data_IF_454840802673
#
_entry.id   IF_454840802673
#
_cell.length_a   1.000
_cell.length_b   1.000
_cell.length_c   1.000
_cell.angle_alpha   90.00
_cell.angle_beta   90.00
_cell.angle_gamma   90.00
#
_symmetry.space_group_name_H-M   'P 1'
#
loop_
_entity.id
_entity.type
_entity.pdbx_description
1 polymer ?
#
# COMPACT_ATOMS: atom_id res chain seq x y z
N UNK A 1 18.57 20.41 11.83
CA UNK A 1 17.53 19.03 11.13
C UNK A 1 16.51 18.45 12.29
N UNK A 2 15.52 19.02 11.13
CA UNK A 2 14.46 17.93 11.86
C UNK A 2 14.19 16.33 11.46
N UNK A 3 14.95 15.59 13.32
CA UNK A 3 15.11 14.16 12.52
C UNK A 3 13.27 13.73 11.83
N UNK A 4 13.12 13.28 11.35
CA UNK A 4 11.48 12.41 11.25
C UNK A 4 11.65 11.49 12.32
N UNK A 5 10.49 11.42 13.23
CA UNK A 5 10.47 10.25 14.15
C UNK A 5 9.96 8.95 13.40
N UNK A 6 10.29 7.84 14.09
CA UNK A 6 10.46 6.14 13.37
C UNK A 6 8.85 6.54 13.74
N UNK A 7 8.52 5.63 12.38
CA UNK A 7 7.06 4.90 11.97
C UNK A 7 6.58 3.92 13.44
N UNK A 8 5.71 4.67 13.77
CA UNK A 8 4.92 4.34 15.24
C UNK A 8 4.47 3.13 14.61
N UNK A 9 3.90 1.63 15.75
CA UNK A 9 3.11 0.62 14.98
C UNK A 9 1.81 1.23 15.22
N UNK A 10 0.85 1.06 14.31
CA UNK A 10 -0.15 0.58 14.17
C UNK A 10 -1.33 0.82 15.54
N UNK A 11 -0.60 -0.78 16.15
CA UNK A 11 -0.90 -1.24 17.24
C UNK A 11 -0.74 -0.53 18.43
N UNK A 12 0.35 0.62 18.93
CA UNK A 12 0.65 0.91 19.50
C UNK A 12 0.03 2.57 19.21
N UNK A 13 -0.49 3.04 18.53
CA UNK A 13 -0.61 4.25 18.15
C UNK A 13 -2.37 3.70 18.72
N UNK A 14 -3.13 3.12 18.83
CA UNK A 14 -4.45 2.51 19.34
C UNK A 14 -4.22 2.06 20.88
N UNK A 15 -3.00 1.69 21.12
CA UNK A 15 -2.81 1.79 22.50
C UNK A 15 -3.11 0.05 22.78
N UNK A 16 -3.01 -0.92 22.17
CA UNK A 16 -3.82 -2.06 21.54
C UNK A 16 -2.70 -3.16 21.40
N UNK A 17 -2.63 -4.73 22.49
CA UNK A 17 -1.90 -5.78 21.80
C UNK A 17 -2.58 -6.75 20.82
N UNK A 18 -1.61 -7.26 19.94
CA UNK A 18 -1.30 -8.13 18.47
C UNK A 18 -2.31 -8.85 18.28
N UNK A 19 -2.79 -9.43 19.75
CA UNK A 19 -3.83 -10.52 20.03
C UNK A 19 -5.65 -9.91 20.21
N UNK A 20 -5.47 -8.44 19.90
CA UNK A 20 -6.88 -7.54 19.98
C UNK A 20 -7.93 -8.26 19.25
N UNK A 21 -8.55 -8.17 19.30
CA UNK A 21 -10.03 -8.57 18.34
C UNK A 21 -10.48 -7.13 17.83
N UNK A 22 -10.96 -7.19 16.49
CA UNK A 22 -11.45 -6.40 15.32
C UNK A 22 -12.68 -5.53 16.06
N UNK A 23 -13.38 -6.07 17.50
CA UNK A 23 -14.39 -5.07 18.30
C UNK A 23 -13.32 -4.08 19.06
N UNK A 24 -12.05 -4.91 19.67
CA UNK A 24 -10.92 -3.91 20.44
C UNK A 24 -10.21 -2.48 19.81
N UNK A 25 -10.66 -2.85 17.83
CA UNK A 25 -9.80 -1.65 17.89
C UNK A 25 -10.49 -1.05 17.09
N UNK A 26 -12.36 -1.23 16.94
CA UNK A 26 -13.22 -0.44 16.92
C UNK A 26 -13.54 1.01 18.34
N UNK A 27 -13.33 -0.01 19.13
CA UNK A 27 -13.88 0.68 20.44
C UNK A 27 -12.47 1.44 20.33
N UNK A 28 -11.29 0.98 20.71
CA UNK A 28 -9.82 2.24 20.57
C UNK A 28 -9.96 3.01 20.08
N UNK A 29 -10.26 2.63 18.38
CA UNK A 29 -10.77 4.07 17.25
C UNK A 29 -11.69 4.84 18.21
N UNK A 30 -12.53 4.88 18.14
CA UNK A 30 -13.74 5.53 19.02
C UNK A 30 -13.38 6.51 20.08
N UNK A 31 -12.84 6.20 20.96
CA UNK A 31 -12.22 6.63 22.09
C UNK A 31 -11.39 7.61 21.55
N UNK A 32 -10.49 7.80 21.12
CA UNK A 32 -9.43 8.18 20.53
C UNK A 32 -9.17 9.25 19.75
N UNK A 33 -10.69 8.79 18.73
CA UNK A 33 -10.37 9.71 17.47
C UNK A 33 -11.89 11.04 18.69
N UNK A 34 -12.74 10.61 19.49
CA UNK A 34 -12.96 11.76 20.56
C UNK A 34 -12.06 12.89 21.27
N UNK A 35 -10.88 12.24 21.61
CA UNK A 35 -9.93 12.86 22.22
C UNK A 35 -8.64 13.82 21.32
N UNK A 36 -8.36 13.35 20.18
CA UNK A 36 -7.93 13.89 19.49
C UNK A 36 -8.66 14.52 18.35
N UNK A 37 -10.16 14.33 18.24
CA UNK A 37 -10.92 15.58 17.33
C UNK A 37 -10.30 16.82 17.50
N UNK A 38 -10.08 17.71 16.37
CA UNK A 38 -9.11 19.01 16.19
C UNK A 38 -10.18 19.95 16.98
N UNK A 39 -11.72 20.19 16.58
CA UNK A 39 -12.69 21.00 17.27
C UNK A 39 -12.87 20.70 18.76
N UNK A 40 -11.87 20.07 19.63
CA UNK A 40 -12.46 19.66 20.59
C UNK A 40 -11.02 20.00 21.86
N UNK A 41 -10.54 20.91 20.71
CA UNK A 41 -8.85 21.20 20.61
C UNK A 41 -8.99 22.68 21.49
N UNK A 42 -8.59 22.82 22.84
CA UNK A 42 -8.50 24.64 23.42
C UNK A 42 -7.57 25.56 22.70
N UNK A 43 -8.40 26.63 22.70
CA UNK A 43 -7.68 27.37 21.39
C UNK A 43 -6.38 27.97 22.59
N UNK A 44 -5.52 27.83 21.48
CA UNK A 44 -4.15 28.02 21.76
C UNK A 44 -3.13 26.96 22.40
N UNK A 45 -3.92 25.32 21.86
CA UNK A 45 -2.99 24.11 21.76
C UNK A 45 -2.93 24.05 20.50
N UNK A 46 -1.83 23.23 20.41
CA UNK A 46 -1.02 22.47 19.27
C UNK A 46 -2.16 22.05 17.84
N UNK A 47 -3.21 22.07 17.51
CA UNK A 47 -3.76 22.04 16.18
C UNK A 47 -3.18 21.28 15.44
N UNK A 48 -2.00 21.65 14.77
CA UNK A 48 -1.60 20.95 13.98
C UNK A 48 -0.85 19.63 14.59
N UNK A 49 -0.49 19.78 15.85
CA UNK A 49 0.07 17.81 16.12
C UNK A 49 -1.24 17.25 16.66
N UNK A 50 -2.09 17.67 16.77
CA UNK A 50 -3.64 17.19 17.05
C UNK A 50 -4.24 16.26 15.92
N UNK A 51 -3.95 17.05 14.77
CA UNK A 51 -4.31 16.79 13.26
C UNK A 51 -3.70 15.65 12.75
N UNK A 52 -2.28 15.76 12.96
CA UNK A 52 -1.09 15.10 12.47
C UNK A 52 -1.79 13.81 13.81
N UNK A 53 -1.60 13.79 14.61
CA UNK A 53 -1.58 12.39 15.42
C UNK A 53 -2.98 11.76 14.93
N UNK A 54 -4.35 12.71 14.54
CA UNK A 54 -5.46 12.56 14.08
C UNK A 54 -5.57 11.46 12.70
N UNK A 55 -4.71 11.87 11.96
CA UNK A 55 -4.28 11.20 10.63
C UNK A 55 -3.70 9.89 10.94
N UNK A 56 -3.08 9.63 11.78
CA UNK A 56 -2.19 8.87 11.57
C UNK A 56 -3.04 7.95 12.85
N UNK A 57 -3.95 7.95 13.45
CA UNK A 57 -4.95 7.35 13.80
C UNK A 57 -5.72 6.69 12.83
N UNK A 58 -6.28 7.23 12.20
CA UNK A 58 -7.16 7.04 11.25
C UNK A 58 -6.62 6.05 10.00
N UNK A 59 -5.36 5.91 9.99
CA UNK A 59 -4.72 5.75 9.03
C UNK A 59 -4.53 3.92 9.64
N UNK A 60 -4.04 4.27 11.18
CA UNK A 60 -3.63 2.87 11.70
C UNK A 60 -5.00 2.25 12.43
N UNK A 61 -6.24 2.68 12.14
CA UNK A 61 -7.48 1.84 12.02
C UNK A 61 -7.92 1.34 10.97
N UNK A 62 -7.75 1.84 9.56
CA UNK A 62 -7.73 1.50 8.19
C UNK A 62 -7.33 0.27 7.72
N UNK A 63 -5.65 0.15 8.47
CA UNK A 63 -5.04 -0.84 8.33
C UNK A 63 -5.48 -1.80 9.17
N UNK A 64 -5.86 -1.75 10.66
CA UNK A 64 -5.80 -2.80 11.27
C UNK A 64 -7.60 -3.56 11.27
N UNK A 65 -8.30 -2.39 10.90
CA UNK A 65 -9.73 -2.92 10.49
C UNK A 65 -10.41 -4.12 9.67
N UNK A 66 -9.20 -4.01 8.55
CA UNK A 66 -9.92 -5.14 7.84
C UNK A 66 -8.58 -6.34 7.28
N UNK A 67 -9.27 -7.47 7.63
CA UNK A 67 -8.66 -8.44 8.20
C UNK A 67 -6.92 -9.00 6.92
N UNK A 68 -7.45 -8.37 6.15
CA UNK A 68 -6.48 -8.72 5.26
C UNK A 68 -5.36 -7.48 5.17
N UNK A 69 -5.39 -6.22 5.65
CA UNK A 69 -5.06 -4.96 5.44
C UNK A 69 -4.09 -6.02 7.15
N UNK A 70 -4.60 -6.25 7.87
CA UNK A 70 -4.38 -6.58 9.37
C UNK A 70 -3.09 -7.51 8.76
N UNK A 71 -3.37 -9.00 8.02
CA UNK A 71 -2.45 -9.83 7.98
C UNK A 71 -1.56 -9.35 7.59
N UNK A 72 -1.78 -9.01 6.23
CA UNK A 72 -0.28 -8.10 5.55
C UNK A 72 0.49 -7.30 6.38
N UNK A 73 0.36 -6.38 6.90
CA UNK A 73 0.81 -5.64 8.01
C UNK A 73 1.13 -6.48 9.50
N UNK A 74 0.84 -7.49 9.72
CA UNK A 74 1.71 -8.44 10.68
C UNK A 74 2.49 -8.84 9.97
N UNK A 75 2.39 -9.51 8.72
CA UNK A 75 3.42 -10.12 8.00
C UNK A 75 4.84 -8.96 7.67
N UNK A 76 4.88 -7.96 7.21
CA UNK A 76 5.49 -6.84 7.24
C UNK A 76 5.92 -5.74 7.97
N UNK A 77 5.62 -6.16 9.28
CA UNK A 77 5.63 -5.04 10.09
C UNK A 77 7.34 -4.38 10.40
N UNK A 78 8.17 -5.63 10.26
CA UNK A 78 9.49 -5.39 11.15
C UNK A 78 9.67 -4.68 9.27
N UNK A 79 9.80 -4.77 8.15
CA UNK A 79 10.10 -4.15 7.10
C UNK A 79 9.17 -2.21 7.17
N UNK A 80 8.39 -2.43 7.44
CA UNK A 80 7.49 -1.30 7.60
C UNK A 80 7.71 -0.22 8.42
N UNK A 81 8.15 -0.79 9.64
CA UNK A 81 8.56 0.12 10.49
C UNK A 81 10.32 0.57 10.61
N UNK A 82 10.89 -0.65 10.53
CA UNK A 82 12.69 -0.40 9.89
C UNK A 82 13.20 0.74 8.74
N UNK A 83 12.05 0.49 7.68
CA UNK A 83 12.18 1.54 6.69
C UNK A 83 12.25 2.95 7.22
N UNK A 84 13.78 3.32 6.84
CA UNK A 84 14.83 4.32 7.19
C UNK A 84 13.55 5.72 6.13
N UNK A 85 13.07 6.30 7.07
CA UNK A 85 12.24 7.67 6.00
C UNK A 85 13.30 8.74 5.54
N UNK A 86 14.86 8.35 5.56
CA UNK A 86 15.62 9.13 4.32
C UNK A 86 15.82 8.21 3.21
N UNK A 87 15.67 7.42 3.44
CA UNK A 87 15.70 6.45 1.77
C UNK A 87 15.03 6.79 1.12
N UNK A 88 13.24 7.49 1.75
CA UNK A 88 12.16 7.83 0.75
C UNK A 88 11.84 9.10 -0.10
N UNK A 89 13.30 10.21 0.44
CA UNK A 89 13.66 11.27 0.18
C UNK A 89 14.28 11.84 -0.53
N UNK A 90 15.76 11.03 -0.79
CA UNK A 90 16.92 10.62 -1.40
C UNK A 90 16.21 9.44 -2.43
N UNK A 91 16.25 9.57 -3.41
CA UNK A 91 16.98 8.49 -4.39
C UNK A 91 17.56 7.22 -4.12
N UNK A 92 18.32 6.98 -2.87
CA UNK A 92 18.91 6.10 -2.84
C UNK A 92 18.42 4.99 -2.00
N UNK A 93 18.68 3.74 -2.58
CA UNK A 93 17.68 2.40 -2.37
C UNK A 93 17.35 1.84 -0.64
N UNK A 94 16.21 1.53 -0.63
CA UNK A 94 15.43 0.96 0.03
C UNK A 94 16.69 -0.44 -0.20
N UNK A 95 16.79 -1.07 1.16
CA UNK A 95 17.89 -2.68 1.40
C UNK A 95 16.78 -3.50 0.32
N UNK A 96 15.43 -3.16 0.24
CA UNK A 96 14.72 -4.10 -0.73
C UNK A 96 14.91 -3.12 -2.15
N UNK A 97 15.56 -3.91 -2.81
CA UNK A 97 15.26 -2.91 -4.78
C UNK A 97 13.93 -2.93 -4.86
N UNK A 98 13.14 -3.29 -4.43
CA UNK A 98 11.41 -3.05 -4.25
C UNK A 98 11.01 -2.19 -3.93
N UNK A 99 9.72 -1.41 -4.67
CA UNK A 99 9.18 -0.35 -4.13
C UNK A 99 8.11 -1.12 -2.88
N UNK A 100 8.04 -0.11 -2.11
CA UNK A 100 7.22 -0.39 -1.09
C UNK A 100 5.62 0.18 -1.13
N UNK A 101 5.03 -0.95 -2.26
CA UNK A 101 4.01 -0.87 -2.86
C UNK A 101 2.98 -0.35 -1.88
N UNK A 102 3.00 -0.84 -0.42
CA UNK A 102 1.96 -0.97 0.63
C UNK A 102 1.48 -0.02 1.13
N UNK A 103 2.58 1.29 1.43
CA UNK A 103 1.90 2.09 1.77
C UNK A 103 1.43 3.02 1.04
N UNK A 104 0.96 2.51 -0.47
CA UNK A 104 0.55 2.74 -1.22
C UNK A 104 -1.17 2.50 -1.64
N UNK A 105 -1.30 1.34 -0.63
CA UNK A 105 -2.52 0.61 -0.48
C UNK A 105 -3.77 1.31 0.75
N UNK A 106 -3.19 1.87 1.36
CA UNK A 106 -3.97 2.48 2.56
C UNK A 106 -4.65 3.47 1.93
N UNK A 107 -6.16 3.64 2.55
CA UNK A 107 -7.18 4.19 2.49
C UNK A 107 -6.89 5.81 2.46
N UNK A 108 -5.80 6.08 3.50
CA UNK A 108 -5.39 7.60 3.76
C UNK A 108 -3.63 8.08 2.32
N UNK A 109 -3.15 6.99 1.69
CA UNK A 109 -2.17 7.34 0.61
C UNK A 109 -3.02 8.41 -0.24
N UNK A 110 -3.90 8.62 -0.77
CA UNK A 110 -4.59 9.50 -1.52
C UNK A 110 -6.17 10.26 -0.44
N UNK A 111 -5.55 11.69 -1.59
CA UNK A 111 -7.52 12.16 -0.69
C UNK A 111 -8.05 12.94 -2.22
N UNK A 112 -9.34 12.41 -2.45
CA UNK A 112 -10.15 12.26 -3.43
C UNK A 112 -9.43 11.90 -4.95
N UNK A 113 -10.24 12.15 -5.28
CA UNK A 113 -9.92 11.49 -7.20
C UNK A 113 -9.54 12.61 -8.40
N UNK A 114 -8.20 13.14 -7.89
CA UNK A 114 -7.99 14.57 -9.07
C UNK A 114 -7.06 13.94 -9.04
N UNK A 115 -6.22 14.92 -10.15
CA UNK A 115 -4.66 14.77 -10.82
C UNK A 115 -3.72 15.60 -10.60
N UNK A 116 -4.22 15.78 -9.06
CA UNK A 116 -3.03 16.90 -8.77
C UNK A 116 -2.92 16.30 -7.31
N UNK A 117 -1.85 17.03 -6.33
CA UNK A 117 -1.13 16.87 -4.90
C UNK A 117 -1.39 15.99 -4.59
N UNK A 118 -2.00 15.04 -3.74
CA UNK A 118 -2.23 13.65 -3.38
C UNK A 118 -3.61 13.14 -3.69
N UNK A 119 -3.83 13.15 -5.07
CA UNK A 119 -4.89 12.98 -5.76
C UNK A 119 -5.07 11.08 -5.92
N UNK A 120 -6.21 10.72 -6.33
CA UNK A 120 -5.60 9.30 -6.73
C UNK A 120 -5.04 9.30 -7.92
N UNK A 121 -4.87 9.72 -9.34
CA UNK A 121 -4.38 9.83 -10.28
C UNK A 121 -2.67 9.73 -10.42
N UNK A 122 -2.80 11.17 -9.47
CA UNK A 122 -0.94 11.60 -9.61
C UNK A 122 -0.64 10.16 -8.38
N UNK A 123 -1.10 9.90 -7.41
CA UNK A 123 -0.17 8.96 -6.50
C UNK A 123 -0.11 7.63 -6.74
N UNK A 124 -1.37 6.97 -7.79
CA UNK A 124 -1.32 5.94 -8.47
C UNK A 124 -0.19 6.11 -9.39
N UNK A 125 -0.39 6.62 -10.20
CA UNK A 125 0.65 6.92 -11.57
C UNK A 125 1.52 7.10 -11.43
N UNK A 126 2.72 7.99 -10.16
CA UNK A 126 3.71 8.22 -9.77
C UNK A 126 4.30 6.77 -9.12
N UNK A 127 3.35 6.05 -8.59
CA UNK A 127 3.71 4.39 -8.26
C UNK A 127 4.00 3.49 -9.22
N UNK A 128 3.34 3.33 -10.27
CA UNK A 128 2.99 2.85 -11.79
C UNK A 128 4.78 3.07 -12.52
N UNK A 129 4.69 4.10 -12.38
CA UNK A 129 6.11 5.08 -13.39
C UNK A 129 6.97 4.20 -12.16
N UNK A 130 7.19 4.43 -11.16
CA UNK A 130 8.56 3.89 -10.38
C UNK A 130 8.57 2.53 -10.50
N UNK A 131 7.99 1.88 -10.54
CA UNK A 131 7.90 0.64 -10.82
C UNK A 131 8.19 -0.12 -12.05
N UNK A 132 7.28 0.88 -13.01
CA UNK A 132 8.42 0.38 -14.42
C UNK A 132 9.65 1.14 -14.74
N UNK A 133 9.92 2.21 -13.83
CA UNK A 133 11.64 2.81 -14.19
C UNK A 133 12.49 1.53 -13.78
N UNK A 134 11.83 1.11 -12.60
CA UNK A 134 12.89 -0.04 -12.10
C UNK A 134 12.93 -1.38 -12.89
N UNK A 135 11.70 -1.76 -13.80
CA UNK A 135 12.30 -2.78 -14.51
C UNK A 135 13.13 -2.75 -15.70
N UNK A 136 13.28 -1.25 -16.44
CA UNK A 136 13.69 -0.30 -17.17
C UNK A 136 15.16 -0.61 -16.77
N UNK A 137 15.67 -0.09 -15.78
CA UNK A 137 16.75 -0.07 -14.99
C UNK A 137 17.42 -1.32 -14.72
N UNK A 138 16.64 -2.19 -14.46
CA UNK A 138 17.30 -3.55 -13.88
C UNK A 138 17.13 -4.71 -15.08
N UNK A 139 16.71 -4.19 -16.26
CA UNK A 139 16.84 -4.77 -17.41
C UNK A 139 18.19 -3.71 -18.46
N UNK A 140 18.58 -2.63 -17.84
CA UNK A 140 19.76 -2.22 -18.70
C UNK A 140 20.78 -2.86 -17.83
N UNK A 141 20.68 -3.29 -16.61
CA UNK A 141 21.74 -3.24 -15.84
C UNK A 141 22.46 -4.65 -16.37
N UNK A 142 21.37 -5.15 -16.37
CA UNK A 142 21.97 -7.13 -17.27
C UNK A 142 21.94 -7.30 -18.55
N UNK A 143 22.16 -6.47 -18.90
CA UNK A 143 21.98 -6.06 -20.32
C UNK A 143 21.10 -6.78 -21.49
N UNK A 144 19.81 -6.91 -20.85
CA UNK A 144 18.52 -7.15 -21.45
C UNK A 144 17.94 -5.83 -22.53
N UNK A 145 17.47 -6.53 -23.36
CA UNK A 145 16.97 -5.26 -24.32
C UNK A 145 15.98 -4.73 -23.92
N UNK A 146 15.87 -3.27 -23.65
CA UNK A 146 14.32 -2.63 -23.01
C UNK A 146 13.59 -3.11 -23.99
N UNK A 147 13.46 -2.89 -25.01
CA UNK A 147 12.30 -3.54 -25.71
C UNK A 147 11.72 -4.45 -25.75
N UNK A 148 11.94 -5.10 -25.18
CA UNK A 148 11.05 -6.66 -24.39
C UNK A 148 10.41 -5.92 -23.52
N UNK A 149 10.65 -4.60 -23.06
CA UNK A 149 9.38 -4.50 -21.44
C UNK A 149 8.70 -3.54 -22.55
N UNK A 150 7.48 -4.07 -22.44
CA UNK A 150 6.25 -3.39 -23.28
C UNK A 150 5.71 -1.75 -22.18
N UNK A 151 5.51 -0.57 -22.41
CA UNK A 151 5.42 0.25 -22.09
C UNK A 151 4.58 0.38 -21.39
N UNK A 152 3.84 1.13 -20.49
CA UNK A 152 2.71 0.62 -19.63
C UNK A 152 1.69 1.70 -19.87
N UNK A 153 0.43 1.61 -20.98
CA UNK A 153 -0.67 3.24 -20.48
C UNK A 153 -0.33 3.70 -19.63
N UNK A 154 -1.42 4.97 -19.70
CA UNK A 154 -0.80 5.82 -18.64
C UNK A 154 -2.28 5.90 -17.82
N UNK A 155 -2.43 5.62 -17.10
CA UNK A 155 -3.51 5.56 -15.57
C UNK A 155 -4.88 6.49 -15.69
N UNK A 156 -4.55 7.66 -16.79
CA UNK A 156 -5.86 8.39 -17.04
C UNK A 156 -6.37 9.17 -16.06
N UNK A 157 -7.58 9.76 -16.05
CA UNK A 157 -8.16 10.44 -15.19
C UNK A 157 -9.81 10.05 -15.07
N UNK A 158 -10.20 11.20 -14.18
CA UNK A 158 -11.94 10.64 -14.30
C UNK A 158 -12.62 10.67 -15.48
N UNK A 159 -12.44 11.39 -16.48
CA UNK A 159 -13.07 11.80 -17.87
C UNK A 159 -12.41 11.30 -19.44
N UNK A 160 -11.51 10.18 -18.69
CA UNK A 160 -10.70 9.11 -19.36
C UNK A 160 -11.67 8.20 -19.99
N UNK A 161 -11.42 7.90 -21.28
CA UNK A 161 -12.20 7.23 -22.29
C UNK A 161 -12.21 5.29 -21.53
N UNK A 162 -12.98 4.89 -21.48
CA UNK A 162 -13.08 3.57 -21.05
C UNK A 162 -12.04 2.51 -21.55
N UNK A 163 -11.60 2.62 -23.22
CA UNK A 163 -10.73 2.38 -23.58
C UNK A 163 -9.34 2.62 -23.29
N UNK A 164 -8.85 3.37 -22.63
CA UNK A 164 -7.59 3.92 -22.19
C UNK A 164 -7.66 3.38 -20.77
N UNK A 165 -8.59 3.09 -19.99
CA UNK A 165 -8.66 2.71 -18.05
C UNK A 165 -8.35 1.26 -18.70
N UNK A 166 -9.35 0.58 -19.58
CA UNK A 166 -9.36 -1.20 -19.71
C UNK A 166 -7.97 -1.49 -20.06
N UNK A 167 -7.41 -0.35 -20.86
CA UNK A 167 -5.70 -0.74 -21.91
C UNK A 167 -4.41 -0.99 -20.61
N UNK A 168 -5.14 0.31 -19.41
CA UNK A 168 -4.35 0.62 -18.25
C UNK A 168 -4.05 -0.81 -17.23
N UNK A 169 -5.13 -1.36 -16.70
CA UNK A 169 -5.32 -2.23 -16.00
C UNK A 169 -4.81 -3.59 -16.60
N UNK A 170 -5.66 -4.08 -17.85
CA UNK A 170 -5.19 -4.84 -18.89
C UNK A 170 -3.59 -5.64 -18.35
N UNK A 171 -2.92 -4.09 -18.52
CA UNK A 171 -1.16 -3.98 -18.41
C UNK A 171 -1.18 -4.75 -17.03
N UNK A 172 -1.43 -3.83 -16.15
CA UNK A 172 -1.08 -3.84 -14.88
C UNK A 172 -1.39 -5.06 -14.02
N UNK A 173 -2.38 -5.48 -14.47
CA UNK A 173 -3.15 -7.08 -13.72
C UNK A 173 -1.95 -8.38 -14.57
N UNK A 174 -1.82 -8.05 -15.86
CA UNK A 174 -0.76 -8.91 -16.50
C UNK A 174 0.66 -8.71 -16.32
N UNK A 175 0.84 -7.74 -14.91
CA UNK A 175 2.43 -7.22 -15.06
C UNK A 175 2.88 -8.25 -14.65
N UNK A 176 4.41 -8.67 -15.29
CA UNK A 176 5.43 -9.72 -14.62
C UNK A 176 6.81 -9.11 -14.46
N UNK A 177 7.53 -9.25 -13.31
CA UNK A 177 8.90 -8.42 -13.31
C UNK A 177 9.26 -9.18 -13.84
N UNK A 178 10.39 -8.56 -14.63
CA UNK A 178 11.92 -9.06 -15.70
C UNK A 178 13.24 -9.34 -14.56
N UNK A 179 13.14 -8.77 -12.82
CA UNK A 179 13.92 -8.91 -12.46
C UNK A 179 14.29 -10.47 -11.61
N UNK A 180 15.39 -10.75 -11.30
CA UNK A 180 15.96 -12.46 -10.73
C UNK A 180 14.90 -12.73 -9.56
N UNK A 181 15.49 -11.66 -8.76
CA UNK A 181 15.17 -11.46 -7.09
C UNK A 181 16.44 -12.49 -6.48
N UNK A 182 17.39 -12.21 -7.11
CA UNK A 182 18.81 -12.65 -6.76
C UNK A 182 18.92 -12.11 -5.13
N UNK A 183 19.09 -11.01 -4.87
CA UNK A 183 18.56 -10.64 -3.31
C UNK A 183 17.96 -11.83 -2.06
N UNK A 184 17.05 -12.12 -2.94
CA UNK A 184 16.17 -13.25 -1.54
C UNK A 184 16.77 -13.88 -1.34
N UNK A 185 18.30 -14.75 -2.64
CA UNK A 185 18.64 -15.52 -1.87
C UNK A 185 19.61 -15.69 -0.33
N UNK A 186 18.84 -16.58 0.45
CA UNK A 186 19.57 -16.96 1.51
C UNK A 186 20.74 -17.19 1.96
N UNK A 187 21.12 -18.35 1.35
CA UNK A 187 22.50 -19.44 1.22
C UNK A 187 23.06 -19.33 0.11
N UNK A 188 24.45 -18.94 0.84
CA UNK A 188 25.41 -18.91 -0.05
C UNK A 188 25.86 -20.74 -0.40
N UNK A 189 25.79 -21.23 -1.49
CA UNK A 189 25.32 -22.69 -1.87
C UNK A 189 26.88 -22.95 -2.16
N UNK A 190 27.86 -21.76 -2.35
CA UNK A 190 29.11 -22.42 -2.32
C UNK A 190 29.77 -23.14 -1.24
N UNK A 191 29.49 -22.79 -0.05
CA UNK A 191 29.77 -22.81 1.58
C UNK A 191 29.29 -24.17 2.18
N UNK A 192 28.18 -24.60 1.20
CA UNK A 192 27.79 -26.14 1.22
C UNK A 192 28.57 -27.22 1.59
N UNK A 193 29.15 -27.66 2.43
CA UNK A 193 29.67 -28.69 3.16
C UNK A 193 30.05 -29.86 2.06
N UNK A 194 29.04 -30.26 1.79
CA UNK A 194 28.87 -31.73 0.61
C UNK A 194 27.95 -31.36 -0.75
N UNK A 195 27.79 -31.88 -1.52
CA UNK A 195 26.86 -31.78 -2.85
C UNK A 195 25.62 -31.80 -2.34
N UNK A 196 24.89 -32.88 -1.33
CA UNK A 196 24.19 -32.47 -1.15
C UNK A 196 23.35 -31.60 0.04
N UNK A 197 24.10 -30.51 0.82
CA UNK A 197 23.74 -29.33 1.45
C UNK A 197 23.93 -28.36 0.27
N UNK A 198 24.68 -28.04 -0.72
CA UNK A 198 24.90 -27.43 -1.78
C UNK A 198 23.79 -27.11 -2.48
N UNK A 199 22.98 -28.79 -2.92
CA UNK A 199 21.62 -28.81 -3.20
C UNK A 199 20.60 -28.43 -2.81
N UNK A 200 20.17 -28.47 -1.45
CA UNK A 200 19.07 -28.01 -0.26
C UNK A 200 19.43 -26.67 -0.38
N UNK A 201 20.47 -25.94 -0.35
CA UNK A 201 20.72 -24.14 -0.23
C UNK A 201 20.47 -24.01 -1.68
N UNK A 202 21.07 -24.34 -2.43
CA UNK A 202 20.09 -23.95 -4.08
C UNK A 202 18.65 -24.09 -4.12
N UNK A 203 17.62 -24.87 -3.54
CA UNK A 203 16.48 -25.58 -3.88
C UNK A 203 15.81 -24.31 -2.86
N UNK A 204 16.37 -24.43 -1.52
CA UNK A 204 15.88 -23.19 -0.65
C UNK A 204 16.02 -21.67 -1.18
N UNK A 205 17.00 -21.37 -2.07
CA UNK A 205 17.16 -20.03 -2.59
C UNK A 205 15.98 -20.15 -3.84
N UNK A 206 16.10 -21.25 -4.44
CA UNK A 206 15.03 -21.02 -5.69
C UNK A 206 13.61 -21.09 -5.01
N UNK A 207 13.24 -21.52 -3.93
CA UNK A 207 12.21 -20.96 -3.09
C UNK A 207 11.85 -19.59 -2.75
N UNK A 208 12.92 -19.30 -2.19
CA UNK A 208 13.06 -17.85 -1.55
C UNK A 208 12.67 -16.85 -2.71
N UNK A 209 13.53 -16.83 -3.88
CA UNK A 209 13.48 -16.16 -4.82
C UNK A 209 11.94 -16.67 -5.88
N UNK A 210 11.76 -17.93 -5.87
CA UNK A 210 10.27 -17.80 -5.97
C UNK A 210 8.76 -16.95 -5.62
N UNK A 211 8.94 -17.02 -4.11
CA UNK A 211 8.16 -16.21 -2.95
C UNK A 211 8.54 -14.55 -3.06
N UNK A 212 9.58 -14.44 -3.36
CA UNK A 212 9.28 -13.11 -3.57
C UNK A 212 9.23 -12.13 -4.67
N UNK A 213 9.17 -13.54 -5.52
CA UNK A 213 8.91 -12.78 -7.11
C UNK A 213 7.25 -12.52 -6.97
N UNK A 214 6.57 -13.45 -6.17
CA UNK A 214 4.70 -13.70 -6.60
C UNK A 214 5.05 -12.76 -5.63
N UNK A 215 4.93 -12.43 -4.53
CA UNK A 215 4.78 -11.64 -3.42
C UNK A 215 4.70 -9.78 -4.38
N UNK A 216 5.43 -9.58 -5.00
CA UNK A 216 6.27 -8.47 -5.35
C UNK A 216 5.04 -8.46 -6.16
N UNK A 217 5.14 -9.36 -7.86
CA UNK A 217 3.92 -9.25 -8.78
C UNK A 217 2.45 -9.19 -8.07
N UNK A 218 1.64 -9.98 -7.02
CA UNK A 218 0.99 -9.72 -6.77
C UNK A 218 0.39 -8.99 -5.76
N UNK A 219 1.75 -7.68 -5.61
CA UNK A 219 1.36 -6.36 -4.98
C UNK A 219 1.33 -5.21 -6.20
N UNK A 220 2.00 -5.61 -7.37
CA UNK A 220 1.57 -4.58 -8.36
C UNK A 220 0.44 -5.27 -8.74
N UNK A 221 -0.38 -6.48 -9.22
CA UNK A 221 -1.26 -7.06 -9.66
C UNK A 221 -2.57 -6.82 -8.91
N UNK A 222 -2.26 -6.62 -7.78
CA UNK A 222 -3.12 -6.40 -6.10
C UNK A 222 -4.56 -6.09 -6.42
N UNK A 223 -5.30 -7.17 -6.74
CA UNK A 223 -6.86 -6.73 -6.60
C UNK A 223 -7.34 -5.14 -5.61
N UNK A 224 -6.58 -5.23 -4.88
CA UNK A 224 -6.72 -4.16 -3.77
C UNK A 224 -6.97 -2.72 -4.50
N UNK A 225 -6.02 -2.84 -5.13
CA UNK A 225 -6.27 -0.77 -5.69
C UNK A 225 -7.09 -1.42 -6.98
N UNK A 226 -7.24 -2.49 -7.77
CA UNK A 226 -7.74 -2.35 -9.30
C UNK A 226 -9.48 -2.50 -8.44
N UNK A 227 -9.65 -2.63 -7.07
CA UNK A 227 -11.42 -2.69 -6.78
C UNK A 227 -11.50 -1.44 -6.07
N UNK A 228 -10.60 -0.61 -5.70
CA UNK A 228 -10.68 0.86 -4.98
C UNK A 228 -11.26 1.94 -6.19
N UNK A 229 -10.94 1.19 -7.71
CA UNK A 229 -11.73 2.08 -8.88
C UNK A 229 -12.52 3.04 -8.87
N UNK A 230 -12.67 4.36 -9.13
CA UNK A 230 -13.98 4.93 -9.11
C UNK A 230 -15.11 3.99 -9.79
N UNK A 231 -16.19 3.50 -9.06
CA UNK A 231 -17.46 2.99 -9.47
C UNK A 231 -17.94 4.23 -10.29
N UNK A 232 -17.72 4.20 -11.31
CA UNK A 232 -19.16 4.85 -12.26
C UNK A 232 -20.08 4.96 -12.20
N UNK A 233 -20.07 5.21 -11.57
CA UNK A 233 -22.27 5.34 -11.08
C UNK A 233 -22.25 6.08 -12.72
N UNK A 234 -23.03 4.81 -13.36
CA UNK A 234 -23.72 4.77 -14.63
C UNK A 234 -24.53 6.12 -14.16
N UNK A 235 -24.53 7.21 -15.13
CA UNK A 235 -25.30 8.57 -15.27
C UNK A 235 -26.82 7.97 -15.84
N UNK A 236 -27.66 7.22 -15.12
CA UNK A 236 -29.03 7.05 -15.29
C UNK A 236 -29.70 8.58 -14.73
N UNK A 237 -29.82 9.55 -15.28
CA UNK A 237 -30.77 10.66 -15.10
C UNK A 237 -31.04 10.99 -14.07
N UNK A 238 -30.37 11.56 -13.39
CA UNK A 238 -31.04 12.76 -12.50
C UNK A 238 -31.30 12.51 -11.13
N UNK A 239 -30.83 11.66 -10.24
CA UNK A 239 -31.50 11.55 -8.77
C UNK A 239 -30.67 10.63 -8.20
N UNK A 240 -30.28 11.68 -7.30
CA UNK A 240 -29.43 11.05 -6.01
C UNK A 240 -30.13 10.46 -4.88
N UNK A 241 -30.40 9.06 -4.88
CA UNK A 241 -30.48 8.44 -3.65
C UNK A 241 -29.44 7.87 -2.90
N UNK A 242 -29.49 8.07 -1.55
CA UNK A 242 -28.64 7.65 -0.46
C UNK A 242 -29.50 7.02 0.02
N UNK A 243 -28.99 5.68 -0.20
CA UNK A 243 -29.32 4.48 0.47
C UNK A 243 -27.96 4.43 1.63
N UNK A 244 -27.97 5.16 2.65
CA UNK A 244 -27.51 4.35 3.60
C UNK A 244 -28.49 3.50 4.76
N UNK A 245 -27.59 2.32 4.26
CA UNK A 245 -27.87 1.38 5.56
C UNK A 245 -27.07 1.47 6.81
N UNK A 246 -28.01 2.56 7.60
CA UNK A 246 -27.93 2.39 9.11
C UNK A 246 -29.08 2.21 9.63
N UNK A 247 -29.19 0.61 10.13
CA UNK A 247 -30.73 0.69 10.70
C UNK A 247 -31.18 1.16 11.94
N UNK A 248 -32.41 1.24 11.94
CA UNK A 248 -33.14 1.63 13.22
C UNK A 248 -34.34 1.49 13.11
N UNK A 249 -34.72 0.67 13.63
CA UNK A 249 -36.22 -0.05 14.14
C UNK A 249 -37.14 1.31 14.83
N UNK A 250 -38.20 0.88 15.41
CA UNK A 250 -38.95 1.57 16.13
C UNK A 250 -40.01 3.08 15.62
N UNK A 251 -41.33 2.87 15.87
CA UNK A 251 -42.16 3.29 16.19
C UNK A 251 -42.61 5.14 16.17
N UNK A 252 -43.51 4.77 15.41
CA UNK A 252 -44.74 5.91 16.26
C UNK A 252 -46.28 5.32 15.41
N UNK A 253 -47.16 5.32 16.37
CA UNK A 253 -48.60 5.28 16.08
C UNK A 253 -49.46 6.52 15.89
N UNK A 254 -50.63 6.44 15.15
CA UNK A 254 -51.56 7.78 15.56
C UNK A 254 -52.23 6.99 14.12
#
# INVERSE_FOLDING_TARGET
MASAAPKRCYYEILGLPRDCSPTDIKLAFRRLALTLHPDKQAPGSDVAAATAAFQELQHAHSVLSDPQERAYYDSHRSQILFADPVSSRSGTASASPVPDLFSFFSTSAFSGFSDSGRGFYKVYGDVFDKVYAQEVAYARRMGIPTDSIPTPPVIGNLDSPYTQVTAFYSYWLGFGSVMDFGWAAEWDASRGENRRVRRLMEEDNKKAMRKARREYNDAVRGKRWSERRPRRRRRRSGQWRIKSLSGRGWTRSS
#
